data_IF_512070485246
#
_entry.id   IF_512070485246
#
_cell.length_a   1.000
_cell.length_b   1.000
_cell.length_c   1.000
_cell.angle_alpha   90.00
_cell.angle_beta   90.00
_cell.angle_gamma   90.00
#
_symmetry.space_group_name_H-M   'P 1'
#
loop_
_entity.id
_entity.type
_entity.pdbx_description
1 polymer ?
#
# COMPACT_ATOMS: atom_id res chain seq x y z
N UNK A 1 8.10 -34.07 19.41
CA UNK A 1 9.16 -34.28 19.98
C UNK A 1 9.41 -33.04 21.52
N UNK A 2 9.00 -32.41 21.56
CA UNK A 2 9.13 -31.21 22.75
C UNK A 2 8.15 -31.82 24.33
N UNK A 3 7.38 -32.18 23.47
CA UNK A 3 6.31 -32.82 24.87
C UNK A 3 6.81 -34.00 25.00
N UNK A 4 7.53 -34.81 24.96
CA UNK A 4 7.58 -35.92 25.30
C UNK A 4 8.82 -36.81 25.45
N UNK A 5 9.91 -36.44 24.80
CA UNK A 5 11.02 -37.20 24.09
C UNK A 5 12.28 -36.38 25.75
N UNK A 6 12.66 -37.07 26.68
CA UNK A 6 13.55 -36.39 27.52
C UNK A 6 15.00 -36.63 26.22
N UNK A 7 15.80 -35.14 27.25
CA UNK A 7 17.17 -35.13 26.94
C UNK A 7 18.12 -35.89 27.37
N UNK A 8 18.82 -36.65 26.22
CA UNK A 8 19.89 -37.67 26.99
C UNK A 8 21.18 -36.98 27.73
N UNK A 9 21.29 -35.36 27.35
CA UNK A 9 22.54 -34.70 27.42
C UNK A 9 21.96 -33.30 27.46
N UNK A 10 21.57 -33.19 29.42
CA UNK A 10 21.27 -32.13 29.91
C UNK A 10 21.44 -31.72 30.83
N UNK A 11 22.62 -30.97 30.81
CA UNK A 11 23.11 -30.23 32.04
C UNK A 11 22.47 -29.30 32.72
N UNK A 12 21.82 -29.76 33.95
CA UNK A 12 21.03 -29.35 35.44
C UNK A 12 22.12 -28.11 35.64
N UNK A 13 21.14 -27.58 36.01
CA UNK A 13 21.46 -26.20 36.74
C UNK A 13 21.77 -26.44 38.41
N UNK A 14 22.41 -26.30 39.42
CA UNK A 14 22.35 -26.51 40.37
C UNK A 14 21.66 -26.50 41.43
N UNK A 15 20.36 -25.82 41.16
CA UNK A 15 18.94 -24.90 42.03
C UNK A 15 17.67 -25.86 41.10
N UNK A 16 17.95 -26.91 39.98
CA UNK A 16 16.77 -27.60 39.85
C UNK A 16 16.58 -29.22 40.53
N UNK A 17 15.11 -29.06 40.67
CA UNK A 17 15.51 -30.52 41.69
C UNK A 17 15.31 -31.78 41.10
N UNK A 18 15.96 -32.69 41.32
CA UNK A 18 16.74 -34.10 40.85
C UNK A 18 15.34 -34.70 40.40
N UNK A 19 14.46 -34.50 40.86
CA UNK A 19 13.00 -35.41 40.58
C UNK A 19 12.53 -34.69 39.19
N UNK A 20 12.95 -33.71 38.86
CA UNK A 20 12.34 -33.03 37.74
C UNK A 20 13.04 -33.85 35.86
N UNK A 21 12.07 -34.05 35.47
CA UNK A 21 12.29 -34.43 33.78
C UNK A 21 12.87 -33.67 33.11
N UNK A 22 13.52 -34.75 32.42
CA UNK A 22 14.34 -33.73 31.34
C UNK A 22 13.93 -33.23 30.15
N UNK A 23 12.65 -33.59 30.32
CA UNK A 23 11.76 -32.89 28.87
C UNK A 23 11.17 -31.61 28.71
N UNK A 24 11.99 -31.28 27.46
CA UNK A 24 11.93 -29.87 27.33
C UNK A 24 10.39 -29.39 28.22
N UNK A 25 9.41 -29.87 27.47
CA UNK A 25 8.01 -28.80 28.17
C UNK A 25 7.72 -29.00 29.57
N UNK A 26 8.46 -29.66 30.61
CA UNK A 26 8.75 -29.91 32.16
C UNK A 26 9.66 -28.73 32.41
N UNK A 27 11.08 -28.76 32.04
CA UNK A 27 11.97 -28.23 32.06
C UNK A 27 11.80 -26.24 31.75
N UNK A 28 10.64 -26.14 30.99
CA UNK A 28 10.12 -25.08 30.55
C UNK A 28 9.12 -24.32 32.07
N UNK A 29 8.35 -25.47 31.98
CA UNK A 29 7.34 -25.01 32.89
C UNK A 29 7.97 -24.79 34.43
N UNK A 30 8.81 -25.45 34.65
CA UNK A 30 9.98 -24.98 35.94
C UNK A 30 10.10 -24.07 36.10
N UNK A 31 10.92 -23.44 34.42
CA UNK A 31 11.81 -21.94 34.25
C UNK A 31 10.87 -20.77 34.72
N UNK A 32 9.76 -21.15 33.82
CA UNK A 32 8.39 -20.22 34.54
C UNK A 32 8.32 -20.03 35.32
N UNK A 33 7.84 -21.03 36.41
CA UNK A 33 7.65 -20.99 37.95
C UNK A 33 8.52 -20.76 38.67
N UNK A 34 9.78 -20.82 38.56
CA UNK A 34 11.25 -20.32 39.50
C UNK A 34 12.31 -19.03 38.63
N UNK A 35 11.78 -19.01 37.28
CA UNK A 35 13.01 -18.16 36.77
C UNK A 35 12.31 -17.18 35.99
N UNK A 36 11.07 -16.60 36.59
CA UNK A 36 10.07 -15.57 35.81
C UNK A 36 10.80 -13.93 35.25
N UNK A 37 11.64 -13.90 36.15
CA UNK A 37 11.73 -12.23 36.59
C UNK A 37 11.80 -11.27 35.21
N UNK A 38 11.43 -11.78 34.39
CA UNK A 38 11.60 -10.84 33.17
C UNK A 38 10.37 -11.03 32.35
N UNK A 39 9.39 -12.21 32.59
CA UNK A 39 8.25 -12.22 31.66
C UNK A 39 7.37 -11.43 31.53
N UNK A 40 7.26 -10.87 30.74
CA UNK A 40 5.52 -10.14 30.90
C UNK A 40 5.05 -10.73 29.96
N UNK A 41 3.33 -11.06 30.38
CA UNK A 41 2.22 -11.36 30.02
C UNK A 41 1.63 -10.17 28.86
N UNK A 42 1.35 -10.72 27.46
CA UNK A 42 0.57 -10.34 26.66
C UNK A 42 -0.16 -11.22 25.70
N UNK A 43 -1.13 -9.95 25.48
CA UNK A 43 -2.53 -10.73 24.91
C UNK A 43 -1.84 -11.23 23.66
N UNK A 44 -2.69 -12.65 23.80
CA UNK A 44 -2.01 -13.28 22.34
C UNK A 44 -2.48 -12.43 21.10
N UNK A 45 -3.67 -12.14 20.69
CA UNK A 45 -3.99 -11.00 19.91
C UNK A 45 -3.22 -10.28 19.41
N UNK A 46 -2.94 -9.47 20.40
CA UNK A 46 -1.94 -8.33 20.25
C UNK A 46 -0.74 -9.22 20.14
N UNK A 47 -0.01 -10.26 20.70
CA UNK A 47 1.37 -10.90 19.95
C UNK A 47 1.41 -11.48 18.72
N UNK A 48 -0.42 -11.96 18.11
CA UNK A 48 0.23 -12.28 16.88
C UNK A 48 0.21 -11.32 16.07
N UNK A 49 -0.33 -9.93 15.84
CA UNK A 49 -0.42 -9.07 15.43
C UNK A 49 0.77 -8.20 15.50
N UNK A 50 1.77 -7.93 16.11
CA UNK A 50 3.03 -7.64 16.29
C UNK A 50 4.10 -8.53 15.72
N UNK A 51 3.69 -9.97 15.54
CA UNK A 51 4.75 -11.00 14.66
C UNK A 51 4.10 -11.15 13.97
N UNK A 52 3.47 -10.76 12.93
CA UNK A 52 3.30 -10.12 11.53
C UNK A 52 4.28 -9.57 10.80
N UNK A 53 4.62 -10.39 9.60
CA UNK A 53 5.28 -9.35 8.51
C UNK A 53 4.95 -8.00 8.21
N UNK A 54 5.76 -6.94 8.39
CA UNK A 54 5.41 -5.30 8.19
C UNK A 54 5.96 -4.71 6.75
N UNK A 55 5.05 -4.17 5.92
CA UNK A 55 5.30 -3.41 4.80
C UNK A 55 4.93 -2.31 4.83
N UNK A 56 5.77 -1.41 4.25
CA UNK A 56 5.29 -0.32 3.68
C UNK A 56 4.23 0.36 2.81
N UNK A 57 3.79 0.79 3.59
CA UNK A 57 1.96 1.72 2.73
C UNK A 57 2.42 3.15 2.44
N UNK A 58 1.46 3.40 1.65
CA UNK A 58 0.84 4.85 0.98
C UNK A 58 -0.27 5.21 0.96
N UNK A 59 -0.07 6.50 1.79
CA UNK A 59 -1.45 7.31 2.01
C UNK A 59 -2.03 8.35 0.72
N UNK A 60 -3.33 8.24 0.24
CA UNK A 60 -3.62 8.88 -0.61
C UNK A 60 -5.06 9.15 -0.21
N UNK A 61 -5.92 9.79 -1.16
CA UNK A 61 -7.18 10.13 -0.97
C UNK A 61 -7.94 9.30 -1.13
N UNK A 62 -7.72 8.01 -1.35
CA UNK A 62 -8.26 6.91 -1.28
C UNK A 62 -8.11 6.18 -0.62
N UNK A 63 -7.37 5.84 0.32
CA UNK A 63 -6.95 5.20 1.65
C UNK A 63 -5.71 5.11 1.27
N UNK A 64 -5.37 4.31 2.37
CA UNK A 64 -4.13 3.37 2.48
C UNK A 64 -4.42 2.40 1.32
N UNK A 65 -3.15 2.23 0.67
CA UNK A 65 -2.33 1.51 -0.43
C UNK A 65 -1.23 0.39 0.06
N UNK A 66 -1.76 -0.70 0.15
CA UNK A 66 -0.68 -1.76 0.07
C UNK A 66 -0.85 -2.53 -1.22
N UNK A 67 0.30 -2.52 -2.24
CA UNK A 67 0.48 -3.63 -3.02
C UNK A 67 -0.66 -3.60 -4.21
N UNK A 68 -1.24 -2.27 -4.47
CA UNK A 68 -2.17 -1.73 -5.70
C UNK A 68 -3.49 -2.36 -4.58
N UNK A 69 -4.01 -2.96 -3.58
CA UNK A 69 -4.98 -2.85 -2.42
C UNK A 69 -5.30 -2.00 -1.90
N UNK A 70 -6.96 -1.52 -1.79
CA UNK A 70 -6.93 0.21 -1.30
C UNK A 70 -7.45 -0.01 0.15
N UNK A 71 -7.22 0.68 1.09
CA UNK A 71 -7.65 -0.05 2.63
C UNK A 71 -8.26 1.19 3.30
N UNK A 72 -9.33 1.14 4.23
CA UNK A 72 -9.96 2.29 4.81
C UNK A 72 -10.17 1.95 6.04
N UNK A 73 -10.03 2.91 7.19
CA UNK A 73 -10.65 2.40 9.12
C UNK A 73 -10.74 3.73 9.38
N UNK A 74 -11.76 3.75 10.67
CA UNK A 74 -12.13 4.55 11.35
C UNK A 74 -11.37 5.84 11.49
N UNK A 75 -10.12 5.12 12.13
CA UNK A 75 -9.11 6.18 12.55
C UNK A 75 -8.90 6.88 11.60
N UNK A 76 -8.22 6.07 9.99
CA UNK A 76 -7.63 6.98 8.98
C UNK A 76 -8.92 8.16 8.68
N UNK A 77 -9.94 7.41 8.88
CA UNK A 77 -11.15 8.71 8.40
C UNK A 77 -11.32 9.74 9.22
N UNK A 78 -11.05 9.75 10.31
CA UNK A 78 -10.84 10.80 11.04
C UNK A 78 -9.44 11.47 11.28
N UNK A 79 -8.29 11.45 10.76
CA UNK A 79 -6.89 12.04 10.45
C UNK A 79 -7.51 12.82 9.19
N UNK A 80 -8.57 12.73 8.44
CA UNK A 80 -8.67 13.94 7.29
C UNK A 80 -7.44 13.22 6.53
N UNK A 81 -6.37 12.43 6.30
CA UNK A 81 -5.92 12.13 5.26
C UNK A 81 -6.36 12.14 3.73
N UNK A 82 -7.52 11.30 3.95
CA UNK A 82 -8.60 10.89 2.56
C UNK A 82 -9.10 12.35 2.26
N UNK A 83 -8.93 13.42 2.74
CA UNK A 83 -9.36 14.04 1.97
C UNK A 83 -8.97 14.96 0.38
N UNK A 84 -9.26 15.66 -0.54
CA UNK A 84 -8.84 15.70 -1.82
C UNK A 84 -8.27 16.75 -1.89
N UNK A 85 -8.31 17.92 -1.01
CA UNK A 85 -7.56 18.92 -0.90
C UNK A 85 -5.71 18.72 -1.01
N UNK A 86 -5.35 19.83 -1.95
CA UNK A 86 -3.83 19.85 -1.82
C UNK A 86 -3.25 20.40 -0.46
N UNK A 87 -3.75 20.89 0.49
CA UNK A 87 -3.35 21.38 1.70
C UNK A 87 -3.24 20.17 2.48
N UNK A 88 -3.80 18.98 1.95
CA UNK A 88 -3.52 17.90 3.30
C UNK A 88 -1.98 17.47 3.21
N UNK A 89 -1.64 17.19 4.22
CA UNK A 89 -0.45 16.94 4.70
C UNK A 89 -0.54 14.84 4.95
N UNK A 90 -0.06 14.23 4.26
CA UNK A 90 -0.04 13.21 4.58
C UNK A 90 1.18 12.40 4.53
N UNK A 91 1.04 11.87 5.80
CA UNK A 91 2.41 10.73 6.56
C UNK A 91 2.88 9.83 5.71
N UNK A 92 4.52 9.89 5.26
CA UNK A 92 5.06 8.67 4.29
C UNK A 92 5.95 8.39 5.58
N UNK A 93 6.18 7.16 4.86
CA UNK A 93 6.60 5.65 5.12
C UNK A 93 6.19 5.56 6.48
N UNK A 94 4.41 5.32 6.26
CA UNK A 94 4.04 4.26 7.12
C UNK A 94 4.18 2.78 7.05
N UNK A 95 3.78 1.68 8.18
CA UNK A 95 4.05 0.47 7.79
C UNK A 95 2.87 0.04 8.21
N UNK A 96 2.48 -1.14 7.59
CA UNK A 96 1.26 -1.82 8.30
C UNK A 96 1.81 -3.64 8.33
N UNK A 97 1.40 -3.90 9.14
CA UNK A 97 1.13 -5.38 9.20
C UNK A 97 -0.13 -6.35 8.24
N UNK A 98 0.15 -7.39 8.37
CA UNK A 98 -0.50 -8.57 7.05
C UNK A 98 -0.30 -9.66 7.43
N UNK A 99 -1.70 -9.89 7.18
CA UNK A 99 -1.79 -11.47 6.97
C UNK A 99 -1.59 -11.99 5.60
N UNK A 100 -0.73 -13.31 5.24
CA UNK A 100 -0.58 -13.65 4.12
C UNK A 100 -2.00 -14.69 3.63
N UNK A 101 -2.56 -15.05 4.31
CA UNK A 101 -3.53 -16.10 4.16
C UNK A 101 -5.12 -15.13 4.08
N UNK A 102 -5.06 -14.10 4.34
CA UNK A 102 -6.00 -12.71 3.76
C UNK A 102 -5.77 -11.49 3.78
N UNK A 103 -6.41 -10.89 2.47
CA UNK A 103 -6.26 -9.07 2.44
C UNK A 103 -7.41 -8.27 2.82
N UNK A 104 -8.30 -9.24 3.84
CA UNK A 104 -9.23 -8.42 4.38
C UNK A 104 -9.25 -6.97 5.21
N UNK A 105 -8.06 -7.33 5.97
CA UNK A 105 -7.64 -6.32 6.96
C UNK A 105 -5.65 -6.02 6.63
N UNK A 106 -5.39 -4.80 7.29
CA UNK A 106 -4.31 -4.73 7.30
C UNK A 106 -4.30 -4.11 9.02
N UNK A 107 -3.07 -4.14 9.78
CA UNK A 107 -3.13 -3.36 10.95
C UNK A 107 -1.55 -1.87 10.71
N UNK A 108 -2.11 -0.99 10.75
CA UNK A 108 -2.04 0.28 10.21
C UNK A 108 -0.83 0.67 11.78
N UNK A 109 0.30 0.92 11.44
CA UNK A 109 1.13 1.51 12.28
C UNK A 109 1.57 3.19 12.12
N UNK A 110 0.68 3.82 12.65
CA UNK A 110 0.62 5.33 12.57
C UNK A 110 1.73 5.90 13.37
N UNK A 111 2.54 5.36 14.26
CA UNK A 111 3.68 5.72 14.82
C UNK A 111 5.04 5.35 14.85
N UNK A 112 6.00 5.33 14.39
CA UNK A 112 7.06 4.42 14.43
C UNK A 112 7.26 4.36 16.20
N UNK A 113 7.66 2.85 16.37
CA UNK A 113 7.77 2.88 18.03
C UNK A 113 7.25 2.55 19.01
N UNK A 114 5.82 2.79 18.75
CA UNK A 114 4.70 2.87 19.29
C UNK A 114 4.09 1.50 19.30
N UNK A 115 3.40 1.26 19.88
CA UNK A 115 2.93 -0.29 19.99
C UNK A 115 1.26 -0.02 19.62
N UNK A 116 1.01 0.94 19.12
CA UNK A 116 -0.74 1.45 18.73
C UNK A 116 -0.54 1.04 17.35
N UNK A 117 -1.25 0.61 17.06
CA UNK A 117 -2.25 -0.20 15.47
C UNK A 117 -3.73 0.30 15.17
N UNK A 118 -3.70 0.73 13.99
CA UNK A 118 -5.21 0.76 13.83
C UNK A 118 -5.85 -0.22 12.40
N UNK A 119 -6.99 -0.79 12.66
CA UNK A 119 -7.33 -1.91 11.98
C UNK A 119 -8.06 -0.99 10.53
N UNK A 120 -7.46 -1.39 9.37
CA UNK A 120 -7.99 -0.96 8.11
C UNK A 120 -8.69 -2.16 7.36
N UNK A 121 -9.97 -1.92 7.27
CA UNK A 121 -10.43 -2.70 6.23
C UNK A 121 -10.56 -2.67 4.80
N UNK A 122 -10.56 -3.90 3.88
CA UNK A 122 -9.99 -3.37 2.77
C UNK A 122 -11.72 -2.32 2.00
N UNK A 123 -11.09 -1.93 0.98
CA UNK A 123 -11.98 -0.43 0.67
C UNK A 123 -13.06 -1.35 -0.08
N UNK A 124 -14.12 -0.51 -0.60
CA UNK A 124 -15.18 -0.77 -1.76
C UNK A 124 -14.64 -0.71 -2.89
N UNK A 125 -13.20 0.13 -2.98
CA UNK A 125 -12.82 0.49 -4.16
C UNK A 125 -12.23 -0.79 -4.91
N UNK A 126 -11.42 -1.85 -3.58
CA UNK A 126 -10.76 -3.01 -4.49
C UNK A 126 -11.40 -4.49 -3.54
N UNK A 127 -12.92 -4.08 -3.50
CA UNK A 127 -13.75 -5.32 -3.22
C UNK A 127 -13.62 -6.67 -3.91
N UNK A 128 -13.04 -6.46 -5.13
CA UNK A 128 -12.32 -7.59 -6.17
C UNK A 128 -11.37 -8.33 -5.47
N UNK A 129 -10.79 -8.06 -4.50
CA UNK A 129 -9.63 -8.50 -4.21
C UNK A 129 -10.43 -9.24 -2.24
N UNK A 130 -11.40 -8.88 -1.87
CA UNK A 130 -12.17 -9.20 -0.49
C UNK A 130 -12.33 -10.96 -0.63
N UNK A 131 -11.62 -11.57 0.45
CA UNK A 131 -11.64 -12.83 0.95
C UNK A 131 -10.71 -14.00 -0.13
N UNK A 132 -9.74 -12.78 -0.66
CA UNK A 132 -8.43 -13.64 -1.03
C UNK A 132 -7.33 -13.57 -0.28
N UNK A 133 -6.31 -14.51 -0.58
CA UNK A 133 -4.97 -14.47 -0.31
C UNK A 133 -4.16 -13.78 -0.80
N UNK A 134 -3.36 -12.92 -0.72
CA UNK A 134 -2.01 -12.32 -0.94
C UNK A 134 -1.67 -13.10 -1.98
N UNK A 135 -1.10 -13.93 -2.19
CA UNK A 135 -1.16 -14.94 -3.77
C UNK A 135 -2.45 -14.86 -4.91
N UNK A 136 -3.42 -15.22 -4.05
CA UNK A 136 -4.54 -14.52 -5.16
C UNK A 136 -4.07 -13.63 -5.80
N UNK A 137 -4.02 -12.29 -4.99
CA UNK A 137 -4.61 -10.80 -5.73
C UNK A 137 -2.92 -10.55 -6.66
N UNK A 138 -1.65 -11.35 -6.03
CA UNK A 138 -0.84 -11.21 -6.73
C UNK A 138 -1.13 -11.82 -7.95
N UNK A 139 -1.77 -13.11 -8.17
CA UNK A 139 -1.53 -13.35 -9.62
C UNK A 139 -3.12 -12.96 -10.54
N UNK A 140 -4.10 -12.69 -9.79
CA UNK A 140 -5.16 -11.73 -10.76
C UNK A 140 -4.54 -10.55 -11.08
N UNK A 141 -3.48 -9.77 -10.11
CA UNK A 141 -2.91 -8.46 -10.96
C UNK A 141 -1.80 -8.66 -11.75
N UNK A 142 -0.66 -9.97 -11.58
CA UNK A 142 -0.69 -10.16 -12.93
C UNK A 142 -1.36 -10.80 -14.37
N UNK A 143 -2.14 -11.15 -13.96
CA UNK A 143 -3.03 -11.69 -15.52
C UNK A 143 -3.55 -10.31 -15.97
N UNK A 144 -4.15 -8.99 -14.85
CA UNK A 144 -4.57 -7.92 -15.69
C UNK A 144 -3.75 -7.30 -16.63
N UNK A 145 -2.49 -7.50 -15.52
CA UNK A 145 -1.27 -6.51 -16.21
C UNK A 145 -0.72 -7.25 -18.03
N UNK A 146 -0.82 -8.06 -17.80
CA UNK A 146 -0.87 -8.97 -19.30
C UNK A 146 -1.85 -8.62 -20.03
N UNK A 147 -3.30 -8.97 -19.66
CA UNK A 147 -4.54 -8.51 -20.73
C UNK A 147 -3.89 -7.17 -21.38
N UNK A 148 -3.66 -5.93 -20.17
CA UNK A 148 -3.30 -4.75 -20.42
C UNK A 148 -2.21 -4.49 -21.26
N UNK A 149 -1.64 -4.95 -21.14
CA UNK A 149 -0.05 -5.30 -21.70
C UNK A 149 -0.33 -5.78 -23.08
N UNK A 150 -1.14 -6.62 -23.79
CA UNK A 150 -1.48 -7.25 -24.88
C UNK A 150 -2.47 -5.96 -25.04
N UNK A 151 -2.83 -5.64 -25.02
CA UNK A 151 -4.47 -4.36 -25.44
C UNK A 151 -3.76 -3.36 -26.20
N UNK A 152 -2.86 -3.06 -25.22
CA UNK A 152 -1.73 -1.56 -25.70
C UNK A 152 -0.75 -2.26 -26.86
N UNK A 153 -0.03 -3.05 -27.22
CA UNK A 153 0.34 -3.70 -27.90
C UNK A 153 -0.39 -3.80 -29.29
N UNK A 154 -2.19 -4.00 -29.34
CA UNK A 154 -3.01 -4.04 -30.43
C UNK A 154 -3.03 -2.62 -30.63
N UNK A 155 -2.85 -1.53 -29.69
CA UNK A 155 -3.40 -0.53 -30.00
C UNK A 155 -2.42 0.77 -30.36
N UNK A 156 -0.86 0.23 -30.29
CA UNK A 156 -0.12 1.14 -30.53
C UNK A 156 0.24 1.18 -32.09
N UNK A 157 -0.27 0.85 -32.97
CA UNK A 157 -0.45 1.23 -34.73
C UNK A 157 -1.33 2.25 -34.73
N UNK A 158 -2.58 1.83 -34.10
CA UNK A 158 -4.08 3.35 -34.24
C UNK A 158 -3.24 4.86 -33.60
N UNK A 159 -2.80 4.30 -32.12
CA UNK A 159 -1.90 5.53 -31.57
C UNK A 159 -0.92 6.59 -32.74
N UNK A 160 0.22 5.32 -33.28
CA UNK A 160 0.87 6.13 -34.25
C UNK A 160 0.55 6.73 -35.72
N UNK A 161 -0.65 6.07 -36.06
CA UNK A 161 -1.49 6.52 -37.21
C UNK A 161 -2.23 7.46 -36.86
N UNK A 162 -2.48 8.05 -35.62
CA UNK A 162 -3.45 9.25 -35.33
C UNK A 162 -2.28 10.00 -34.95
N UNK A 163 -0.87 9.88 -34.57
CA UNK A 163 0.02 10.88 -34.00
C UNK A 163 0.53 11.39 -35.80
N UNK A 164 0.74 10.40 -36.72
CA UNK A 164 1.20 10.95 -37.90
C UNK A 164 0.08 11.82 -38.49
N UNK A 165 -0.89 11.50 -38.37
CA UNK A 165 -2.25 12.58 -38.47
C UNK A 165 -2.00 13.83 -38.19
N UNK A 166 -1.83 13.90 -37.16
CA UNK A 166 -2.15 15.11 -36.07
C UNK A 166 -0.41 16.12 -36.49
N UNK A 167 0.63 15.33 -36.85
CA UNK A 167 1.86 15.54 -37.38
C UNK A 167 1.78 16.39 -38.77
N UNK A 168 0.94 15.89 -39.70
CA UNK A 168 0.64 16.45 -40.74
C UNK A 168 -0.21 17.75 -40.55
N UNK A 169 -1.22 17.51 -39.61
CA UNK A 169 -2.47 18.80 -39.40
C UNK A 169 -1.60 19.81 -39.21
N UNK A 170 -0.94 19.71 -38.44
CA UNK A 170 0.26 20.71 -37.91
C UNK A 170 0.71 21.46 -38.57
N UNK A 171 2.00 20.68 -39.62
CA UNK A 171 2.29 21.34 -40.39
C UNK A 171 1.92 21.70 -41.56
N UNK A 172 0.74 21.73 -42.27
CA UNK A 172 -0.15 21.98 -42.86
C UNK A 172 -0.73 23.43 -42.23
N UNK A 173 -1.33 23.16 -41.26
CA UNK A 173 -1.67 24.69 -40.49
C UNK A 173 -0.26 25.52 -40.45
N UNK A 174 0.49 25.26 -39.67
CA UNK A 174 2.05 26.06 -39.54
C UNK A 174 2.26 26.62 -40.83
N UNK A 175 2.31 25.77 -41.88
CA UNK A 175 2.47 26.32 -43.50
C UNK A 175 1.57 27.10 -44.07
N UNK A 176 0.05 27.29 -43.54
CA UNK A 176 -1.08 28.05 -43.83
C UNK A 176 -1.07 29.25 -43.16
N UNK A 177 -0.55 29.35 -41.83
CA UNK A 177 -0.69 30.50 -40.70
C UNK A 177 0.54 31.14 -41.46
N UNK A 178 0.16 32.51 -42.36
CA UNK A 178 0.81 33.47 -42.74
C UNK A 178 1.77 33.96 -41.19
N UNK A 179 3.01 33.98 -41.47
CA UNK A 179 3.55 34.78 -40.09
C UNK A 179 3.72 36.18 -40.50
N UNK A 180 2.34 36.41 -39.30
CA UNK A 180 2.09 37.90 -39.29
C UNK A 180 3.42 38.85 -38.70
N UNK A 181 3.57 39.58 -39.84
CA UNK A 181 4.75 40.54 -39.32
C UNK A 181 3.97 40.82 -38.79
N UNK A 182 3.37 41.72 -38.46
CA UNK A 182 2.64 42.19 -37.06
C UNK A 182 3.54 42.60 -35.86
N UNK A 183 3.70 43.38 -35.17
CA UNK A 183 4.38 43.80 -34.17
C UNK A 183 3.48 43.11 -32.97
N UNK A 184 3.64 42.89 -31.54
CA UNK A 184 3.01 42.22 -30.37
C UNK A 184 1.87 43.97 -30.24
N UNK A 185 2.33 44.91 -30.39
CA UNK A 185 1.37 46.00 -29.89
C UNK A 185 0.24 45.73 -30.99
N UNK A 186 0.33 45.30 -32.39
CA UNK A 186 -0.54 45.58 -33.46
C UNK A 186 -1.34 43.82 -33.34
N UNK A 187 -1.05 42.84 -33.05
CA UNK A 187 -1.49 41.29 -32.36
C UNK A 187 -2.50 42.03 -31.80
N UNK A 188 -2.15 42.59 -30.30
CA UNK A 188 -2.99 42.86 -29.49
C UNK A 188 -3.97 43.51 -29.49
N UNK A 189 -3.99 44.89 -30.05
CA UNK A 189 -5.33 45.57 -30.69
C UNK A 189 -6.37 45.05 -31.32
N UNK A 190 -5.57 43.47 -32.90
CA UNK A 190 -6.23 43.11 -33.26
C UNK A 190 -7.16 41.86 -32.54
N UNK A 191 -6.67 41.45 -31.43
CA UNK A 191 -7.10 40.60 -30.47
C UNK A 191 -8.38 41.44 -29.69
N UNK A 192 -8.13 42.39 -29.58
CA UNK A 192 -9.08 43.55 -28.58
C UNK A 192 -10.01 44.04 -29.57
N UNK A 193 -9.98 44.14 -31.05
CA UNK A 193 -10.79 44.55 -31.77
C UNK A 193 -11.98 43.52 -32.01
N UNK A 194 -11.36 41.86 -32.56
CA UNK A 194 -12.35 41.08 -32.51
C UNK A 194 -12.91 40.29 -31.51
N UNK A 195 -12.80 40.66 -30.07
CA UNK A 195 -12.96 40.65 -28.97
C UNK A 195 -14.10 41.41 -28.63
N UNK A 196 -14.22 43.03 -29.37
CA UNK A 196 -15.65 43.61 -29.54
C UNK A 196 -16.30 43.16 -30.68
N UNK A 197 -16.18 42.58 -31.64
CA UNK A 197 -16.79 42.39 -32.46
C UNK A 197 -17.41 40.86 -32.19
N UNK A 198 -17.25 39.86 -32.00
CA UNK A 198 -17.87 39.23 -30.96
C UNK A 198 -18.95 38.69 -29.73
N UNK A 199 -18.77 40.61 -29.47
CA UNK A 199 -19.84 40.88 -28.56
C UNK A 199 -20.87 41.72 -29.08
N UNK A 200 -21.09 42.09 -30.21
CA UNK A 200 -22.16 42.58 -30.50
C UNK A 200 -22.68 41.34 -31.44
#
# INVERSE_FOLDING_TARGET
HNLNKPLEKYDRAPDMPESLPSIPIELWRWGLQHRTGRLRSIDTDLAKIFLLPRERVSVSELGVKLWGVIYSGKEVLQTGWMHRSSKVSRPKGLYAAYELGSVNHIYLFPEEGKNTFWVCDISTRSREFRDLTWYQVWERQAAQKQVLAEAKYQYAPVERDFDDLLEKKLKKAKKNSKTSTLSNAQKINEIKANKRQSRE
#
